data_IF_285484588677
#
_entry.id   IF_285484588677
#
_cell.length_a   1.000
_cell.length_b   1.000
_cell.length_c   1.000
_cell.angle_alpha   90.00
_cell.angle_beta   90.00
_cell.angle_gamma   90.00
#
_symmetry.space_group_name_H-M   'P 1'
#
loop_
_entity.id
_entity.type
_entity.pdbx_description
1 polymer ?
#
# COMPACT_ATOMS: atom_id res chain seq x y z
N UNK A 1 -9.46 5.96 1.10
CA UNK A 1 -9.22 6.98 -0.21
C UNK A 1 -7.45 7.04 -0.41
N UNK A 2 -7.37 6.24 -1.56
CA UNK A 2 -5.67 6.34 -1.99
C UNK A 2 -5.20 7.70 -3.01
N UNK A 3 -4.31 8.09 -2.80
CA UNK A 3 -3.67 9.14 -3.60
C UNK A 3 -3.90 9.00 -4.87
N UNK A 4 -4.24 10.06 -5.74
CA UNK A 4 -4.63 9.60 -7.19
C UNK A 4 -3.43 9.63 -8.38
N UNK A 5 -1.50 9.83 -7.47
CA UNK A 5 -0.85 9.84 -8.08
C UNK A 5 -0.47 8.20 -7.61
N UNK A 6 -0.83 7.32 -7.09
CA UNK A 6 -0.95 5.84 -6.95
C UNK A 6 -1.80 5.14 -8.07
N UNK A 7 -2.72 5.82 -8.63
CA UNK A 7 -3.20 4.79 -9.77
C UNK A 7 -2.36 4.46 -11.34
N UNK A 8 -1.33 5.56 -11.03
CA UNK A 8 -0.19 5.56 -12.12
C UNK A 8 1.33 4.63 -11.75
N UNK A 9 0.84 3.96 -10.43
CA UNK A 9 1.97 3.00 -9.71
C UNK A 9 2.23 1.80 -10.52
N UNK A 10 3.66 1.41 -10.97
CA UNK A 10 3.96 -0.14 -11.75
C UNK A 10 3.20 -1.39 -10.40
N UNK A 11 3.02 -2.51 -11.52
CA UNK A 11 2.63 -3.68 -11.00
C UNK A 11 4.02 -4.12 -10.07
N UNK A 12 4.24 -4.70 -9.05
CA UNK A 12 4.68 -4.92 -7.95
C UNK A 12 5.58 -4.02 -7.28
N UNK A 13 5.15 -2.59 -7.81
CA UNK A 13 5.81 -1.29 -6.76
C UNK A 13 5.59 -1.27 -5.31
N UNK A 14 5.98 -0.57 -4.75
CA UNK A 14 6.09 -0.83 -3.19
C UNK A 14 6.15 0.59 -2.45
N UNK A 15 5.05 0.82 -1.82
CA UNK A 15 4.35 1.84 -1.22
C UNK A 15 4.37 1.33 0.91
N UNK A 16 5.09 2.44 1.05
CA UNK A 16 4.51 2.66 2.59
C UNK A 16 3.47 3.59 2.24
N UNK A 17 2.24 2.91 3.50
CA UNK A 17 1.32 4.07 3.42
C UNK A 17 1.26 4.87 4.69
N UNK A 18 1.24 6.07 5.11
CA UNK A 18 1.52 6.52 6.08
C UNK A 18 0.70 6.06 7.65
N UNK A 19 1.46 5.08 8.41
CA UNK A 19 0.58 4.65 10.13
C UNK A 19 -0.70 3.44 9.63
N UNK A 20 -0.24 2.95 8.23
CA UNK A 20 -1.27 1.83 8.03
C UNK A 20 -0.09 0.59 8.11
N UNK A 21 0.73 0.94 7.01
CA UNK A 21 1.80 -0.59 6.36
C UNK A 21 2.24 -0.29 4.96
N UNK A 22 3.02 -1.22 4.73
CA UNK A 22 3.98 -1.43 3.55
C UNK A 22 2.72 -1.88 2.73
N UNK A 23 2.79 -1.84 2.02
CA UNK A 23 1.42 -1.87 0.78
C UNK A 23 2.82 -2.67 -0.96
N UNK A 24 2.19 -3.22 -1.99
CA UNK A 24 2.50 -3.87 -2.86
C UNK A 24 1.12 -3.18 -4.51
N UNK A 25 1.74 -2.64 -5.25
CA UNK A 25 0.27 -3.15 -6.09
C UNK A 25 0.41 -4.20 -6.64
N UNK A 26 -0.50 -4.91 -6.95
CA UNK A 26 -1.11 -6.13 -7.62
C UNK A 26 -0.46 -6.53 -8.63
N UNK A 27 0.36 -7.29 -8.95
CA UNK A 27 0.60 -7.82 -10.61
C UNK A 27 -0.56 -8.00 -11.25
N UNK A 28 -1.61 -8.78 -10.61
CA UNK A 28 -2.46 -9.44 -11.85
C UNK A 28 -3.79 -8.05 -12.40
N UNK A 29 -4.48 -7.87 -11.01
CA UNK A 29 -5.57 -6.76 -10.64
C UNK A 29 -5.02 -5.65 -10.78
N UNK A 30 -3.84 -4.98 -10.56
CA UNK A 30 -4.11 -3.39 -10.41
C UNK A 30 -3.75 -3.05 -11.89
N UNK A 31 -4.70 -1.71 -12.01
CA UNK A 31 -5.15 -1.11 -13.29
C UNK A 31 -5.15 0.51 -12.59
N UNK A 32 -5.42 1.31 -13.24
CA UNK A 32 -5.43 3.11 -13.11
C UNK A 32 -6.58 3.56 -12.93
N UNK A 33 -7.64 2.16 -13.40
CA UNK A 33 -9.41 2.58 -12.87
C UNK A 33 -9.34 1.95 -11.79
N UNK A 34 -8.80 0.92 -11.32
CA UNK A 34 -9.31 -0.08 -10.04
C UNK A 34 -7.85 -0.33 -9.23
N UNK A 35 -7.04 0.98 -8.79
CA UNK A 35 -6.20 0.29 -7.91
C UNK A 35 -5.95 -0.37 -7.21
N UNK A 36 -5.44 -1.79 -7.23
CA UNK A 36 -5.03 -3.08 -5.92
C UNK A 36 -4.20 -3.25 -5.41
N UNK A 37 -3.84 -3.01 -3.73
CA UNK A 37 -2.76 -3.07 -3.97
C UNK A 37 -3.13 -3.56 -2.60
N UNK A 38 -1.62 -4.89 -2.63
CA UNK A 38 -1.47 -5.90 -1.06
C UNK A 38 -0.88 -5.62 -0.15
N UNK A 39 -1.49 -5.79 1.20
CA UNK A 39 -0.37 -5.25 2.21
C UNK A 39 0.65 -6.78 2.54
N UNK A 40 1.49 -6.42 2.41
CA UNK A 40 2.75 -7.14 2.45
C UNK A 40 3.25 -7.46 4.31
N UNK A 41 3.19 -6.30 5.35
CA UNK A 41 3.05 -6.43 6.25
C UNK A 41 2.80 -5.09 6.77
N UNK A 42 2.34 -5.02 8.04
CA UNK A 42 1.80 -4.22 9.35
C UNK A 42 3.10 -3.15 9.82
N UNK A 43 2.58 -1.80 9.96
CA UNK A 43 3.82 -1.19 10.85
C UNK A 43 4.05 -1.47 11.90
N UNK A 44 5.26 -1.65 12.83
CA UNK A 44 5.79 -2.01 13.79
C UNK A 44 5.15 -0.94 14.74
N UNK A 45 3.91 -1.43 15.63
CA UNK A 45 3.49 -0.29 17.00
C UNK A 45 4.32 -0.48 17.93
N UNK A 46 4.75 0.47 18.48
CA UNK A 46 5.21 0.62 19.53
C UNK A 46 4.98 0.79 21.06
N UNK A 47 3.83 0.86 20.42
CA UNK A 47 3.05 1.88 22.41
C UNK A 47 2.97 0.74 23.41
N UNK A 48 3.65 0.82 24.33
CA UNK A 48 3.72 0.58 25.47
C UNK A 48 3.08 0.83 26.34
N UNK A 49 1.79 0.90 26.97
CA UNK A 49 1.23 1.80 28.06
C UNK A 49 2.19 1.42 28.87
N UNK A 50 2.56 2.25 29.99
CA UNK A 50 3.25 1.88 31.52
C UNK A 50 2.34 1.43 32.19
#
# INVERSE_FOLDING_TARGET
YVEPALANAKREERFQFERVGYFVADEKDHTPEAPVFNRAVTLKDSYKPA
#
